data_IF_364816105016
#
_entry.id   IF_364816105016
#
_cell.length_a   1.000
_cell.length_b   1.000
_cell.length_c   1.000
_cell.angle_alpha   90.00
_cell.angle_beta   90.00
_cell.angle_gamma   90.00
#
_symmetry.space_group_name_H-M   'P 1'
#
loop_
_entity.id
_entity.type
_entity.pdbx_description
1 polymer ?
#
# COMPACT_ATOMS: atom_id res chain seq x y z
N UNK A 1 -18.02 -4.82 8.40
CA UNK A 1 -17.53 -3.37 8.21
C UNK A 1 -16.28 -4.15 9.30
N UNK A 2 -16.05 -4.45 10.31
CA UNK A 2 -15.42 -4.43 11.43
C UNK A 2 -14.29 -5.31 11.14
N UNK A 3 -15.14 -6.25 10.81
CA UNK A 3 -13.95 -8.02 9.97
C UNK A 3 -13.05 -7.70 9.26
N UNK A 4 -13.56 -6.39 8.06
CA UNK A 4 -12.36 -6.78 7.26
C UNK A 4 -11.18 -5.08 7.55
N UNK A 5 -11.98 -4.28 8.24
CA UNK A 5 -10.59 -3.49 8.94
C UNK A 5 -9.90 -4.25 9.68
N UNK A 6 -10.40 -5.06 10.46
CA UNK A 6 -9.60 -5.72 11.73
C UNK A 6 -8.73 -6.37 10.76
N UNK A 7 -8.81 -7.56 9.91
CA UNK A 7 -8.09 -8.59 8.91
C UNK A 7 -7.23 -8.14 8.24
N UNK A 8 -7.44 -6.90 7.23
CA UNK A 8 -6.90 -6.40 6.03
C UNK A 8 -5.27 -6.23 6.67
N UNK A 9 -4.61 -5.55 7.68
CA UNK A 9 -3.59 -5.64 8.41
C UNK A 9 -2.44 -7.04 7.95
N UNK A 10 -3.63 -7.88 9.10
CA UNK A 10 -3.10 -8.87 9.07
C UNK A 10 -2.72 -9.87 7.86
N UNK A 11 -3.93 -9.76 6.76
CA UNK A 11 -3.35 -10.26 5.59
C UNK A 11 -2.34 -9.71 4.65
N UNK A 12 -2.07 -8.75 4.93
CA UNK A 12 -0.93 -7.76 3.97
C UNK A 12 0.48 -8.15 4.64
N UNK A 13 0.32 -8.26 5.88
CA UNK A 13 1.61 -8.73 6.43
C UNK A 13 1.77 -10.42 6.20
N UNK A 14 1.14 -11.02 6.18
CA UNK A 14 1.11 -12.38 5.70
C UNK A 14 1.76 -12.46 4.28
N UNK A 15 1.42 -11.62 3.44
CA UNK A 15 1.41 -11.42 2.32
C UNK A 15 2.78 -11.42 1.98
N UNK A 16 3.35 -10.02 2.79
CA UNK A 16 4.61 -9.78 2.66
C UNK A 16 5.37 -11.17 3.23
N UNK A 17 5.14 -11.41 4.52
CA UNK A 17 6.17 -12.26 5.14
C UNK A 17 6.23 -13.52 4.06
N UNK A 18 4.96 -14.22 3.25
CA UNK A 18 5.16 -15.40 2.44
C UNK A 18 6.29 -14.89 1.25
N UNK A 19 6.00 -13.80 0.91
CA UNK A 19 6.92 -12.99 -0.38
C UNK A 19 8.28 -13.23 0.24
N UNK A 20 8.70 -12.80 1.29
CA UNK A 20 10.07 -13.33 1.64
C UNK A 20 10.52 -14.67 2.61
N UNK A 21 9.68 -15.34 2.08
CA UNK A 21 10.21 -16.78 2.83
C UNK A 21 10.18 -16.92 4.34
N UNK A 22 9.52 -15.56 4.84
CA UNK A 22 9.05 -16.06 6.78
C UNK A 22 8.34 -16.20 7.38
N UNK A 23 8.34 -17.25 8.62
CA UNK A 23 7.04 -17.37 9.04
C UNK A 23 6.36 -16.09 9.53
N UNK A 24 4.55 -16.40 9.50
CA UNK A 24 3.67 -15.51 9.72
C UNK A 24 3.88 -15.16 11.36
N UNK A 25 3.44 -14.04 11.67
CA UNK A 25 3.46 -13.34 12.86
C UNK A 25 2.19 -13.08 12.91
N UNK A 26 1.46 -13.70 14.24
CA UNK A 26 0.22 -13.26 14.37
C UNK A 26 0.25 -12.08 15.25
N UNK A 27 -1.38 -11.22 15.14
CA UNK A 27 -1.12 -10.10 15.91
C UNK A 27 -1.65 -10.10 17.40
N UNK A 28 -0.89 -9.01 18.20
CA UNK A 28 -0.51 -8.98 19.53
C UNK A 28 -1.72 -7.60 20.05
N UNK A 29 -2.99 -8.48 20.97
CA UNK A 29 -3.88 -7.89 21.53
C UNK A 29 -3.35 -6.19 22.26
N UNK A 30 -1.73 -6.34 22.70
CA UNK A 30 -1.10 -5.37 23.35
C UNK A 30 -0.85 -4.15 23.07
N UNK A 31 -0.23 -3.88 21.84
CA UNK A 31 0.02 -3.60 20.67
C UNK A 31 -1.31 -2.67 19.71
N UNK A 32 -1.37 -1.64 19.92
CA UNK A 32 -2.12 -0.62 18.82
C UNK A 32 -2.11 -1.24 17.26
N UNK A 33 -3.16 -0.59 16.59
CA UNK A 33 -3.31 -0.78 15.15
C UNK A 33 -2.52 -0.45 14.36
N UNK A 34 -1.09 0.46 14.37
CA UNK A 34 -0.20 0.55 13.84
C UNK A 34 0.79 0.04 14.17
N UNK A 35 1.76 -0.21 15.52
CA UNK A 35 2.43 -1.20 16.27
C UNK A 35 2.06 -2.57 15.74
N UNK A 36 0.62 -2.94 15.95
CA UNK A 36 0.89 -4.22 15.51
C UNK A 36 0.99 -5.03 13.91
N UNK A 37 0.41 -3.67 13.01
CA UNK A 37 1.08 -3.97 11.69
C UNK A 37 2.23 -3.80 11.57
N UNK A 38 3.16 -3.52 12.72
CA UNK A 38 4.67 -3.24 12.27
C UNK A 38 5.24 -4.52 12.60
N UNK A 39 4.79 -4.95 13.91
CA UNK A 39 5.32 -6.34 14.55
C UNK A 39 4.79 -7.42 13.41
N UNK A 40 3.50 -7.49 12.64
CA UNK A 40 3.38 -8.56 11.88
C UNK A 40 4.03 -8.72 10.76
N UNK A 41 4.69 -7.43 10.05
CA UNK A 41 5.17 -6.95 8.77
C UNK A 41 6.64 -7.47 9.69
N UNK A 42 7.34 -7.02 10.84
CA UNK A 42 8.88 -6.94 10.69
C UNK A 42 9.30 -7.97 11.86
N UNK A 43 8.77 -8.46 12.87
CA UNK A 43 9.28 -9.35 13.66
C UNK A 43 9.71 -10.97 13.64
N UNK A 44 10.42 -11.22 13.89
CA UNK A 44 10.98 -12.82 13.61
C UNK A 44 11.11 -13.61 14.97
N UNK A 45 10.76 -14.58 14.70
CA UNK A 45 10.67 -15.77 15.98
C UNK A 45 12.17 -15.50 17.08
N UNK A 46 13.09 -14.94 15.54
CA UNK A 46 15.00 -15.08 16.12
C UNK A 46 15.19 -14.18 17.55
N UNK A 47 14.21 -12.97 17.27
CA UNK A 47 14.47 -11.50 18.27
C UNK A 47 13.26 -10.94 18.36
N UNK A 48 13.47 -10.25 19.84
CA UNK A 48 12.32 -9.48 20.31
C UNK A 48 11.98 -8.28 19.31
N UNK A 49 11.26 -8.07 18.62
CA UNK A 49 10.72 -6.83 17.91
C UNK A 49 10.40 -5.68 18.76
N UNK A 50 11.19 -4.80 18.61
CA UNK A 50 10.72 -3.23 19.70
C UNK A 50 10.11 -2.43 18.38
N UNK A 51 9.03 -2.08 18.48
CA UNK A 51 8.54 -1.02 17.42
C UNK A 51 8.89 0.29 17.76
N UNK A 52 9.70 1.19 16.62
CA UNK A 52 10.26 2.34 16.33
C UNK A 52 8.99 3.12 16.71
N UNK A 53 8.97 4.26 17.48
CA UNK A 53 7.97 5.06 18.06
C UNK A 53 8.01 6.34 16.47
N UNK A 54 8.79 6.48 16.30
CA UNK A 54 9.20 7.29 15.27
C UNK A 54 8.46 6.72 13.80
N UNK A 55 8.85 5.52 13.86
CA UNK A 55 8.02 5.09 12.26
C UNK A 55 6.52 4.66 12.82
N UNK A 56 6.16 4.09 13.76
CA UNK A 56 4.61 3.59 13.82
C UNK A 56 3.94 5.07 13.55
N UNK A 57 4.84 6.43 14.37
CA UNK A 57 3.84 7.53 14.22
C UNK A 57 3.95 8.11 12.49
N UNK A 58 4.64 7.79 11.67
CA UNK A 58 5.24 7.95 10.34
C UNK A 58 3.83 7.07 9.47
N UNK A 59 4.00 5.75 9.87
CA UNK A 59 3.11 4.98 9.29
C UNK A 59 1.54 4.89 9.67
N UNK A 60 1.10 6.02 11.26
CA UNK A 60 -0.47 5.94 11.21
C UNK A 60 -0.26 7.25 10.38
N UNK A 61 0.54 8.01 10.53
CA UNK A 61 -0.18 9.45 9.06
C UNK A 61 -0.20 8.98 7.39
N UNK A 62 0.50 7.81 7.56
CA UNK A 62 -0.17 7.25 5.90
C UNK A 62 -1.24 6.89 5.87
N UNK A 63 -1.70 5.75 7.02
CA UNK A 63 -3.33 5.23 7.10
C UNK A 63 -4.24 6.31 7.42
N UNK A 64 -3.91 7.14 8.05
CA UNK A 64 -4.64 8.68 7.61
C UNK A 64 -5.12 9.05 6.43
N UNK A 65 -3.64 9.58 5.95
CA UNK A 65 -3.48 9.99 4.79
C UNK A 65 -4.23 9.36 3.42
N UNK A 66 -4.55 8.17 3.77
CA UNK A 66 -4.87 7.44 2.85
C UNK A 66 -6.14 6.62 2.78
N UNK A 67 -7.06 6.81 3.67
CA UNK A 67 -7.81 6.18 4.66
C UNK A 67 -9.25 6.33 3.78
N UNK A 68 -9.63 7.61 3.21
CA UNK A 68 -10.66 7.80 1.93
C UNK A 68 -9.73 8.82 0.76
N UNK A 69 -10.27 8.82 -0.46
CA UNK A 69 -10.30 9.78 -1.67
C UNK A 69 -11.77 9.76 -2.19
N UNK A 70 -12.78 10.15 -1.77
CA UNK A 70 -14.33 10.19 -2.52
C UNK A 70 -14.44 9.16 -3.40
N UNK A 71 -14.73 9.96 -4.60
CA UNK A 71 -15.46 9.09 -5.73
C UNK A 71 -14.07 8.76 -6.61
N UNK A 72 -12.77 7.99 -6.05
CA UNK A 72 -12.02 7.51 -6.97
C UNK A 72 -12.21 6.53 -7.73
N UNK A 73 -11.77 5.94 -8.45
CA UNK A 73 -11.96 4.03 -9.24
C UNK A 73 -12.38 3.32 -8.16
N UNK A 74 -11.39 2.91 -7.38
CA UNK A 74 -11.57 2.04 -6.52
C UNK A 74 -12.92 2.25 -5.77
N UNK A 75 -13.28 3.53 -5.24
CA UNK A 75 -14.34 3.80 -4.23
C UNK A 75 -15.56 3.28 -5.38
N UNK A 76 -15.45 3.67 -6.62
CA UNK A 76 -16.55 3.54 -7.21
C UNK A 76 -17.06 2.05 -7.58
N UNK A 77 -15.96 1.70 -8.54
CA UNK A 77 -15.81 -0.16 -8.48
C UNK A 77 -16.91 -0.96 -7.33
N UNK A 78 -16.01 -0.52 -6.10
CA UNK A 78 -17.07 -1.11 -4.83
C UNK A 78 -18.48 -0.76 -4.81
N UNK A 79 -18.82 0.68 -4.89
CA UNK A 79 -20.39 0.94 -5.13
C UNK A 79 -20.92 0.43 -6.38
N UNK A 80 -20.18 0.17 -7.46
CA UNK A 80 -20.93 -0.56 -8.29
C UNK A 80 -21.01 -2.10 -8.27
N UNK A 81 -19.95 -2.74 -7.83
CA UNK A 81 -20.13 -3.86 -7.15
C UNK A 81 -21.71 -3.92 -6.36
N UNK A 82 -21.27 -3.03 -5.25
CA UNK A 82 -22.14 -3.80 -3.73
C UNK A 82 -23.91 -2.86 -4.51
N UNK A 83 -24.34 -2.21 -5.33
CA UNK A 83 -25.45 -2.15 -5.78
C UNK A 83 -26.25 -3.14 -6.69
N UNK A 84 -25.40 -4.28 -6.69
CA UNK A 84 -25.58 -5.47 -7.22
C UNK A 84 -26.12 -6.31 -6.65
N UNK A 85 -25.71 -6.47 -4.87
CA UNK A 85 -26.34 -7.03 -3.69
C UNK A 85 -24.98 -8.44 -3.78
N UNK A 86 -24.21 -7.80 -3.95
CA UNK A 86 -22.41 -8.85 -3.97
C UNK A 86 -21.79 -8.90 -2.35
N UNK A 87 -21.64 -9.89 -2.09
CA UNK A 87 -21.06 -9.49 -0.51
C UNK A 87 -20.64 -8.66 -0.28
N UNK A 88 -20.10 -8.20 0.69
CA UNK A 88 -18.94 -7.19 1.11
C UNK A 88 -17.47 -7.40 0.68
N UNK A 89 -17.35 -8.62 1.38
CA UNK A 89 -15.88 -9.48 1.04
C UNK A 89 -15.30 -9.28 -0.18
N UNK A 90 -16.60 -9.71 -1.64
CA UNK A 90 -16.47 -9.47 -2.72
C UNK A 90 -15.95 -8.09 -3.26
N UNK A 91 -16.92 -7.12 -2.84
CA UNK A 91 -16.96 -5.73 -3.18
C UNK A 91 -15.53 -5.23 -2.96
N UNK A 92 -14.62 -5.64 -1.53
CA UNK A 92 -13.23 -5.47 -1.33
C UNK A 92 -12.56 -5.47 -2.07
N UNK A 93 -12.59 -6.91 -2.42
CA UNK A 93 -11.47 -7.26 -3.86
C UNK A 93 -11.49 -6.93 -4.46
N UNK A 94 -12.82 -6.29 -5.31
CA UNK A 94 -13.13 -5.55 -6.64
C UNK A 94 -12.32 -4.19 -6.40
N UNK A 95 -12.62 -3.79 -5.53
CA UNK A 95 -12.08 -2.33 -4.81
C UNK A 95 -10.18 -2.45 -5.13
N UNK A 96 -9.54 -3.18 -4.13
CA UNK A 96 -8.37 -3.63 -4.24
C UNK A 96 -8.00 -4.13 -5.68
N UNK A 97 -8.69 -4.75 -6.16
CA UNK A 97 -8.21 -5.13 -7.75
C UNK A 97 -8.07 -3.40 -8.72
N UNK A 98 -8.88 -2.62 -8.61
CA UNK A 98 -9.00 -1.20 -8.85
C UNK A 98 -8.00 -0.68 -8.86
N UNK A 99 -7.80 -0.83 -7.57
CA UNK A 99 -6.68 0.32 -6.63
C UNK A 99 -4.87 -0.41 -7.07
N UNK A 100 -5.21 -1.47 -7.85
CA UNK A 100 -3.84 -2.14 -7.61
C UNK A 100 -3.27 -1.48 -9.43
N UNK A 101 -4.21 -1.20 -9.93
CA UNK A 101 -3.73 -0.76 -11.55
C UNK A 101 -3.00 0.42 -12.09
N UNK A 102 -1.92 0.96 -12.07
CA UNK A 102 -0.45 1.71 -12.34
C UNK A 102 -1.05 2.92 -12.38
N UNK A 103 -1.97 3.58 -13.01
CA UNK A 103 -3.35 4.61 -13.01
C UNK A 103 -4.16 5.11 -11.52
N UNK A 104 -3.99 4.28 -10.96
CA UNK A 104 -4.73 4.21 -9.38
C UNK A 104 -3.39 4.44 -8.59
N UNK A 105 -4.00 3.09 -7.60
CA UNK A 105 -3.03 2.61 -6.15
C UNK A 105 -1.52 2.80 -6.35
N UNK A 106 -1.19 1.86 -7.95
CA UNK A 106 -0.23 1.82 -8.18
C UNK A 106 0.63 2.60 -8.96
N UNK A 107 0.56 3.66 -8.71
CA UNK A 107 1.09 5.42 -9.02
C UNK A 107 2.32 5.53 -7.72
N UNK A 108 2.09 5.08 -6.38
CA UNK A 108 3.42 5.33 -5.28
C UNK A 108 4.21 4.20 -5.88
N UNK A 109 3.97 2.92 -6.89
CA UNK A 109 5.82 1.78 -6.54
C UNK A 109 5.93 2.28 -7.82
N UNK A 110 5.10 3.17 -8.85
CA UNK A 110 6.03 3.67 -10.28
C UNK A 110 6.66 5.10 -10.05
N UNK A 111 6.18 5.77 -8.63
CA UNK A 111 7.36 6.95 -9.01
C UNK A 111 8.57 6.32 -8.12
N UNK A 112 8.34 5.38 -7.37
CA UNK A 112 10.07 4.40 -6.43
C UNK A 112 10.98 3.84 -7.67
N UNK A 113 10.15 3.28 -8.55
CA UNK A 113 10.48 2.71 -10.20
C UNK A 113 11.47 3.68 -10.89
N UNK A 114 10.40 4.54 -11.29
CA UNK A 114 11.25 5.84 -11.61
C UNK A 114 12.21 6.48 -11.16
N UNK A 115 12.67 6.91 -9.79
CA UNK A 115 13.26 7.37 -8.91
C UNK A 115 14.83 6.41 -9.11
N UNK A 116 14.01 5.10 -9.06
CA UNK A 116 15.27 4.19 -9.40
C UNK A 116 16.21 4.32 -10.64
N UNK A 117 15.16 3.87 -11.55
CA UNK A 117 15.89 4.16 -13.01
C UNK A 117 16.44 5.75 -13.45
N UNK A 118 15.56 7.35 -12.83
CA UNK A 118 16.71 7.90 -12.62
C UNK A 118 17.74 7.82 -11.96
N UNK A 119 18.17 7.28 -10.67
CA UNK A 119 19.56 6.38 -10.36
C UNK A 119 19.80 7.60 -9.53
N UNK A 120 20.78 8.72 -10.13
CA UNK A 120 21.09 9.98 -9.50
C UNK A 120 20.88 11.25 -9.71
N UNK A 121 20.64 12.43 -8.66
CA UNK A 121 20.35 13.74 -8.77
C UNK A 121 20.91 14.58 -10.48
N UNK A 122 22.21 13.57 -10.36
CA UNK A 122 22.86 14.59 -11.70
C UNK A 122 22.35 14.23 -13.14
N UNK A 123 21.51 13.07 -12.62
CA UNK A 123 20.11 12.65 -14.28
C UNK A 123 19.07 13.06 -14.58
N UNK A 124 18.34 13.80 -13.31
CA UNK A 124 17.26 14.40 -12.85
C UNK A 124 17.28 15.77 -14.31
N UNK A 125 18.34 16.68 -14.88
CA UNK A 125 17.68 17.47 -15.94
C UNK A 125 17.54 16.92 -17.25
N UNK A 126 18.03 15.65 -17.65
CA UNK A 126 18.02 14.53 -18.40
C UNK A 126 16.31 13.72 -18.50
N UNK A 127 15.94 13.53 -17.41
CA UNK A 127 14.48 13.15 -17.46
C UNK A 127 13.56 14.16 -17.40
N UNK A 128 13.94 15.51 -16.94
CA UNK A 128 12.74 16.49 -16.94
C UNK A 128 12.64 16.70 -18.42
N UNK A 129 13.93 16.77 -19.47
CA UNK A 129 14.06 17.05 -20.40
C UNK A 129 13.10 16.07 -21.43
N UNK A 130 13.31 14.55 -21.30
CA UNK A 130 12.61 13.95 -21.82
C UNK A 130 10.99 13.76 -21.54
N UNK A 131 10.08 14.41 -20.10
CA UNK A 131 9.18 14.31 -19.71
C UNK A 131 8.09 15.56 -20.12
N UNK A 132 9.30 16.28 -20.91
CA UNK A 132 8.99 17.55 -22.24
C UNK A 132 8.97 17.16 -23.38
N UNK A 133 9.49 16.43 -23.80
CA UNK A 133 9.77 15.91 -25.28
C UNK A 133 8.57 15.32 -25.63
N UNK A 134 7.28 15.61 -26.46
CA UNK A 134 6.08 14.99 -26.72
C UNK A 134 6.26 13.85 -27.18
N UNK A 135 7.46 13.91 -28.32
CA UNK A 135 7.85 12.62 -28.52
C UNK A 135 8.69 11.18 -27.60
N UNK A 136 9.03 11.56 -27.01
CA UNK A 136 9.80 10.62 -25.62
C UNK A 136 8.07 10.21 -25.23
N UNK A 137 8.62 9.10 -24.72
CA UNK A 137 7.14 7.99 -24.14
C UNK A 137 7.31 8.10 -22.72
N UNK A 138 8.49 8.58 -21.97
CA UNK A 138 8.80 8.72 -20.73
C UNK A 138 7.71 9.90 -20.26
N UNK A 139 6.99 9.50 -18.98
CA UNK A 139 5.83 10.42 -18.08
C UNK A 139 6.45 10.09 -16.87
N UNK A 140 6.35 11.43 -16.36
CA UNK A 140 6.81 11.98 -14.91
C UNK A 140 5.43 11.26 -13.79
N UNK A 141 5.50 10.34 -13.21
CA UNK A 141 5.35 9.48 -12.39
C UNK A 141 4.39 10.21 -11.16
#
# INVERSE_FOLDING_TARGET
AIRMIAKIPTIAAMSYKYSIGQPFIYPDNSLDFTENFLHMMFATPCTKYTVNPIIKNALNKIFILHADHEQNASTSTVRIAGSSGANPFACISTGIASLWGPAHGGANEAVINMLKEIGSSEYIPRYIAKAKDKNDPFRLM
#
